data_IF_342953659516
#
_entry.id   IF_342953659516
#
_cell.length_a   1.000
_cell.length_b   1.000
_cell.length_c   1.000
_cell.angle_alpha   90.00
_cell.angle_beta   90.00
_cell.angle_gamma   90.00
#
_symmetry.space_group_name_H-M   'P 1'
#
loop_
_entity.id
_entity.type
_entity.pdbx_description
1 polymer ?
#
# COMPACT_ATOMS: atom_id res chain seq x y z
N UNK A 1 3.89 -34.45 13.30
CA UNK A 1 4.02 -32.73 12.73
C UNK A 1 3.86 -31.73 14.00
N UNK A 2 4.66 -30.89 14.18
CA UNK A 2 4.12 -30.53 15.12
C UNK A 2 3.60 -28.80 14.77
N UNK A 3 2.14 -28.89 15.26
CA UNK A 3 1.52 -27.67 14.85
C UNK A 3 1.72 -26.41 15.51
N UNK A 4 2.67 -25.94 15.01
CA UNK A 4 3.30 -24.75 15.61
C UNK A 4 2.04 -23.30 15.16
N UNK A 5 1.33 -23.40 16.27
CA UNK A 5 0.11 -22.07 16.30
C UNK A 5 1.48 -20.90 16.10
N UNK A 6 0.46 -20.11 15.14
CA UNK A 6 1.06 -18.78 14.90
C UNK A 6 0.59 -18.14 16.41
N UNK A 7 1.30 -17.14 17.38
CA UNK A 7 1.02 -16.11 18.00
C UNK A 7 0.46 -15.13 17.56
N UNK A 8 -1.03 -14.79 17.74
CA UNK A 8 -1.31 -13.46 17.07
C UNK A 8 -1.10 -12.46 18.27
N UNK A 9 -0.12 -12.07 18.01
CA UNK A 9 0.58 -10.63 18.72
C UNK A 9 0.39 -9.53 18.18
N UNK A 10 0.23 -9.15 17.24
CA UNK A 10 0.28 -8.15 16.05
C UNK A 10 -0.69 -7.02 16.47
N UNK A 11 -0.14 -6.08 16.65
CA UNK A 11 -1.28 -4.80 17.24
C UNK A 11 -1.12 -3.50 15.87
N UNK A 12 -2.01 -2.98 16.22
CA UNK A 12 -2.24 -2.48 14.92
C UNK A 12 -1.29 -1.26 14.50
N UNK A 13 -0.57 -0.91 15.50
CA UNK A 13 0.98 -0.14 14.91
C UNK A 13 1.38 -0.91 14.05
N UNK A 14 1.96 -2.38 14.56
CA UNK A 14 2.95 -3.38 13.61
C UNK A 14 2.27 -3.20 12.45
N UNK A 15 0.90 -3.45 12.01
CA UNK A 15 0.42 -3.78 10.96
C UNK A 15 0.63 -2.07 10.29
N UNK A 16 0.15 -1.10 10.94
CA UNK A 16 0.47 0.03 10.37
C UNK A 16 1.98 0.31 9.68
N UNK A 17 2.85 -0.14 10.28
CA UNK A 17 4.45 -0.17 10.00
C UNK A 17 4.90 -0.89 9.03
N UNK A 18 3.99 -1.63 8.69
CA UNK A 18 4.41 -2.95 7.72
C UNK A 18 3.76 -2.34 6.53
N UNK A 19 2.59 -1.31 6.65
CA UNK A 19 1.71 -0.94 5.31
C UNK A 19 2.78 0.06 4.83
N UNK A 20 3.22 0.77 5.69
CA UNK A 20 4.34 2.01 5.88
C UNK A 20 5.82 1.81 5.02
N UNK A 21 6.01 0.31 5.18
CA UNK A 21 7.52 -0.06 4.98
C UNK A 21 7.27 -0.06 2.93
N UNK A 22 6.44 -1.24 3.33
CA UNK A 22 5.91 -1.72 2.10
C UNK A 22 5.39 -0.85 0.68
N UNK A 23 4.44 0.07 1.40
CA UNK A 23 4.12 1.03 0.59
C UNK A 23 5.16 2.04 0.12
N UNK A 24 6.36 2.21 0.67
CA UNK A 24 6.89 3.41 0.53
C UNK A 24 8.44 2.98 -0.30
N UNK A 25 8.72 1.77 0.14
CA UNK A 25 9.78 0.85 -0.23
C UNK A 25 9.27 0.60 -1.36
N UNK A 26 8.87 -1.01 -1.66
CA UNK A 26 8.63 -1.39 -3.47
C UNK A 26 7.85 -0.39 -4.05
N UNK A 27 6.40 0.01 -3.18
CA UNK A 27 5.81 0.75 -4.18
C UNK A 27 6.24 1.65 -4.27
N UNK A 28 6.84 2.76 -3.90
CA UNK A 28 7.18 4.26 -4.28
C UNK A 28 8.26 4.62 -4.76
N UNK A 29 9.22 3.81 -4.28
CA UNK A 29 10.67 4.24 -4.87
C UNK A 29 11.10 3.07 -5.98
N UNK A 30 11.10 1.97 -5.97
CA UNK A 30 10.86 0.65 -7.16
C UNK A 30 9.94 1.21 -8.42
N UNK A 31 9.06 1.30 -7.90
CA UNK A 31 7.70 1.67 -8.75
C UNK A 31 8.29 2.69 -9.46
N UNK A 32 8.01 4.63 -8.50
CA UNK A 32 8.27 5.33 -9.25
C UNK A 32 9.60 5.49 -10.08
N UNK A 33 10.55 4.69 -10.21
CA UNK A 33 11.85 5.00 -10.26
C UNK A 33 11.57 4.46 -11.63
N UNK A 34 11.05 3.46 -11.99
CA UNK A 34 10.68 2.90 -13.17
C UNK A 34 9.76 3.69 -13.91
N UNK A 35 8.24 4.04 -13.20
CA UNK A 35 7.52 4.93 -14.08
C UNK A 35 7.99 5.87 -14.78
N UNK A 36 8.87 7.34 -13.99
CA UNK A 36 9.00 8.39 -14.15
C UNK A 36 10.30 7.73 -15.53
N UNK A 37 10.88 7.09 -15.71
CA UNK A 37 11.73 6.86 -16.80
C UNK A 37 10.77 6.53 -17.93
N UNK A 38 9.62 6.07 -17.98
CA UNK A 38 9.05 5.62 -19.13
C UNK A 38 7.92 6.79 -18.99
N UNK A 39 7.26 7.45 -18.39
CA UNK A 39 6.35 8.46 -18.27
C UNK A 39 6.49 9.66 -18.22
N UNK A 40 7.49 9.88 -17.86
CA UNK A 40 8.34 11.72 -17.21
C UNK A 40 7.33 12.61 -16.43
N UNK A 41 7.51 13.47 -16.46
CA UNK A 41 6.83 14.48 -15.42
C UNK A 41 5.31 14.24 -15.33
N UNK A 42 4.89 13.49 -16.42
CA UNK A 42 3.05 13.65 -16.82
C UNK A 42 2.78 12.38 -15.51
N UNK A 43 3.85 11.32 -14.66
CA UNK A 43 3.67 10.30 -13.84
C UNK A 43 2.77 11.13 -12.70
N UNK A 44 3.30 12.58 -12.21
CA UNK A 44 2.63 12.87 -11.18
C UNK A 44 0.64 13.03 -11.43
N UNK A 45 0.45 13.28 -12.23
CA UNK A 45 -0.96 13.30 -12.76
C UNK A 45 -1.62 11.98 -12.61
N UNK A 46 -0.91 10.89 -13.37
CA UNK A 46 -1.36 9.68 -13.05
C UNK A 46 -0.99 9.16 -11.74
N UNK A 47 -0.54 9.14 -10.87
CA UNK A 47 -0.62 9.17 -9.11
C UNK A 47 -1.64 9.93 -8.64
N UNK A 48 -1.98 11.13 -9.08
CA UNK A 48 -3.07 11.32 -8.56
C UNK A 48 -4.19 11.09 -8.70
N UNK A 49 -4.35 10.45 -10.18
CA UNK A 49 -5.89 9.98 -10.98
C UNK A 49 -5.78 8.69 -9.76
N UNK A 50 -4.79 8.14 -9.93
CA UNK A 50 -4.63 7.05 -9.04
C UNK A 50 -5.36 6.65 -7.38
N UNK A 51 -4.44 7.82 -7.32
CA UNK A 51 -4.75 8.05 -5.59
C UNK A 51 -6.63 8.20 -5.46
N UNK A 52 -7.08 9.07 -6.27
CA UNK A 52 -8.37 9.30 -6.13
C UNK A 52 -9.27 8.43 -6.44
N UNK A 53 -9.02 6.74 -7.42
CA UNK A 53 -9.65 5.62 -6.98
C UNK A 53 -9.13 5.10 -6.21
N UNK A 54 -8.01 5.48 -5.44
CA UNK A 54 -7.63 3.95 -4.29
C UNK A 54 -8.16 4.64 -3.44
N UNK A 55 -8.60 5.99 -2.85
CA UNK A 55 -8.98 6.74 -1.92
C UNK A 55 -10.70 5.83 -1.49
N UNK A 56 -10.95 5.86 -2.95
CA UNK A 56 -12.76 5.15 -3.07
C UNK A 56 -12.64 3.60 -2.68
N UNK A 57 -11.46 2.96 -3.06
CA UNK A 57 -11.23 1.50 -2.59
C UNK A 57 -11.60 1.28 -1.01
N UNK A 58 -10.57 2.37 -0.46
CA UNK A 58 -10.38 2.52 0.49
C UNK A 58 -11.37 2.67 1.51
N UNK A 59 -12.01 3.73 1.15
CA UNK A 59 -13.71 4.07 1.68
C UNK A 59 -14.61 2.79 1.79
N UNK A 60 -14.47 2.40 0.67
CA UNK A 60 -15.38 0.97 0.51
C UNK A 60 -15.25 0.01 1.56
N UNK A 61 -13.67 -0.90 1.11
CA UNK A 61 -13.48 -1.79 2.42
C UNK A 61 -13.46 -1.29 3.74
N UNK A 62 -13.45 -0.26 4.20
CA UNK A 62 -13.58 0.25 5.49
C UNK A 62 -15.03 -0.22 5.61
N UNK A 63 -16.00 0.42 5.05
CA UNK A 63 -17.73 0.31 5.29
C UNK A 63 -17.70 -1.12 5.08
N UNK A 64 -17.10 -2.35 4.59
CA UNK A 64 -16.96 -4.12 4.37
C UNK A 64 -16.53 -4.55 6.12
N UNK A 65 -15.92 -3.68 6.57
CA UNK A 65 -15.00 -3.88 8.21
C UNK A 65 -15.84 -3.96 8.98
N UNK A 66 -17.20 -2.86 8.92
CA UNK A 66 -18.07 -2.64 9.91
C UNK A 66 -19.01 -3.07 9.84
#
# INVERSE_FOLDING_TARGET
MANKELKRGLEARHIQMIALGGTIGVGLFMGSASTIKWTGPSVMLAYAIAGIFIFFIMRAMGEMLY
#
